data_IF_568385873438
#
_entry.id   IF_568385873438
#
_cell.length_a   1.000
_cell.length_b   1.000
_cell.length_c   1.000
_cell.angle_alpha   90.00
_cell.angle_beta   90.00
_cell.angle_gamma   90.00
#
_symmetry.space_group_name_H-M   'P 1'
#
loop_
_entity.id
_entity.type
_entity.pdbx_description
1 polymer ?
#
# COMPACT_ATOMS: atom_id res chain seq x y z
N UNK A 1 34.18 22.98 -4.77
CA UNK A 1 32.84 22.48 -5.15
C UNK A 1 32.99 21.53 -6.17
N UNK A 2 32.86 19.85 -5.54
CA UNK A 2 32.97 19.02 -6.72
C UNK A 2 31.45 18.83 -7.12
N UNK A 3 31.21 18.93 -8.29
CA UNK A 3 30.17 19.19 -9.39
C UNK A 3 29.11 18.61 -8.50
N UNK A 4 28.30 18.22 -7.46
CA UNK A 4 27.19 17.18 -7.09
C UNK A 4 26.61 16.48 -8.79
N UNK A 5 26.26 15.31 -8.02
CA UNK A 5 26.07 14.58 -9.04
C UNK A 5 24.13 14.48 -9.51
N UNK A 6 23.84 14.67 -10.34
CA UNK A 6 22.32 15.23 -10.75
C UNK A 6 21.62 13.78 -11.66
N UNK A 7 20.34 13.97 -11.20
CA UNK A 7 19.37 13.40 -12.22
C UNK A 7 18.09 14.08 -12.41
N UNK A 8 17.81 14.12 -13.76
CA UNK A 8 16.63 14.76 -13.90
C UNK A 8 15.10 13.99 -13.15
N UNK A 9 14.65 14.58 -12.95
CA UNK A 9 12.99 13.81 -12.25
C UNK A 9 11.94 14.61 -13.34
N UNK A 10 10.98 13.94 -13.42
CA UNK A 10 9.68 15.15 -14.14
C UNK A 10 8.94 15.93 -13.14
N UNK A 11 8.78 15.34 -11.30
CA UNK A 11 8.81 16.26 -10.25
C UNK A 11 9.09 17.25 -9.77
N UNK A 12 10.17 16.68 -9.60
CA UNK A 12 11.31 17.73 -8.93
C UNK A 12 12.58 18.09 -9.61
N UNK A 13 12.17 18.41 -11.02
CA UNK A 13 13.02 19.14 -11.70
C UNK A 13 14.61 18.13 -11.54
N UNK A 14 15.84 18.96 -11.47
CA UNK A 14 16.97 18.07 -10.83
C UNK A 14 17.31 17.67 -9.30
N UNK A 15 17.33 16.38 -9.00
CA UNK A 15 17.99 15.50 -7.75
C UNK A 15 19.79 15.85 -7.62
N UNK A 16 19.92 16.69 -6.77
CA UNK A 16 21.14 16.42 -6.45
C UNK A 16 21.61 15.38 -5.11
N UNK A 17 22.95 14.66 -5.43
CA UNK A 17 23.38 14.21 -4.43
C UNK A 17 24.76 14.17 -4.24
N UNK A 18 24.92 13.77 -3.15
CA UNK A 18 27.02 14.07 -2.99
C UNK A 18 27.27 12.55 -3.37
N UNK A 19 28.08 12.33 -3.56
CA UNK A 19 29.16 11.32 -4.11
C UNK A 19 28.87 9.96 -3.37
N UNK A 20 28.89 9.87 -1.93
CA UNK A 20 28.39 8.61 -1.08
C UNK A 20 27.20 8.35 -1.64
N UNK A 21 26.15 9.35 -1.44
CA UNK A 21 24.52 9.03 -1.88
C UNK A 21 24.51 8.59 -3.24
N UNK A 22 25.19 8.62 -4.48
CA UNK A 22 25.36 8.30 -5.45
C UNK A 22 25.93 6.45 -5.34
N UNK A 23 26.90 6.53 -4.66
CA UNK A 23 27.17 4.93 -4.23
C UNK A 23 26.40 3.82 -3.57
N UNK A 24 25.28 4.56 -3.20
CA UNK A 24 24.27 4.28 -2.13
C UNK A 24 23.39 3.78 -3.60
N UNK A 25 22.99 4.33 -4.18
CA UNK A 25 22.17 5.02 -5.52
C UNK A 25 22.39 3.30 -6.31
N UNK A 26 23.58 3.51 -6.30
CA UNK A 26 23.98 2.63 -7.43
C UNK A 26 24.19 1.07 -6.98
N UNK A 27 23.77 0.78 -6.01
CA UNK A 27 23.95 -0.49 -5.10
C UNK A 27 23.20 -1.32 -5.64
N UNK A 28 23.45 -2.81 -5.60
CA UNK A 28 22.06 -3.73 -6.64
C UNK A 28 20.84 -3.46 -5.59
N UNK A 29 20.93 -3.87 -4.28
CA UNK A 29 19.90 -3.68 -3.50
C UNK A 29 19.04 -2.40 -4.14
N UNK A 30 19.43 -0.91 -4.36
CA UNK A 30 19.08 -0.08 -4.52
C UNK A 30 18.43 0.01 -6.06
N UNK A 31 18.97 -0.32 -6.68
CA UNK A 31 18.67 -0.47 -8.47
C UNK A 31 17.82 -1.73 -8.80
N UNK A 32 17.64 -2.40 -7.86
CA UNK A 32 16.39 -3.73 -8.09
C UNK A 32 15.17 -2.44 -7.99
N UNK A 33 14.98 -1.48 -7.11
CA UNK A 33 13.64 -0.70 -7.30
C UNK A 33 13.56 -0.20 -8.78
N UNK A 34 13.76 -0.19 -9.24
CA UNK A 34 13.66 -0.38 -11.11
C UNK A 34 12.55 -0.88 -11.62
N UNK A 35 12.77 -1.99 -11.19
CA UNK A 35 11.77 -3.13 -11.69
C UNK A 35 10.64 -3.74 -10.89
N UNK A 36 10.48 -2.83 -9.52
CA UNK A 36 8.78 -2.72 -8.56
C UNK A 36 8.63 -1.45 -9.13
N UNK A 37 6.71 -2.06 -9.69
CA UNK A 37 6.07 -1.09 -9.91
C UNK A 37 5.73 -0.19 -8.53
N UNK A 38 5.25 1.21 -8.77
CA UNK A 38 4.99 1.82 -7.88
C UNK A 38 3.45 1.40 -7.31
N UNK A 39 2.42 1.40 -8.79
CA UNK A 39 1.24 0.79 -8.18
C UNK A 39 0.84 -0.65 -9.27
N UNK A 40 2.04 -1.55 -8.76
CA UNK A 40 0.97 -2.31 -9.59
C UNK A 40 0.76 -2.86 -10.95
N UNK A 41 -0.31 -2.77 -11.23
CA UNK A 41 -1.39 -3.17 -12.29
C UNK A 41 -2.29 -1.88 -12.73
N UNK A 42 -1.89 -0.79 -12.37
CA UNK A 42 -2.50 -0.04 -12.31
C UNK A 42 -2.20 0.81 -13.48
N UNK A 43 -1.38 0.16 -14.80
CA UNK A 43 -1.14 0.87 -15.48
C UNK A 43 -2.21 0.08 -16.97
N UNK A 44 -2.97 -0.88 -16.24
CA UNK A 44 -4.40 -1.65 -17.09
C UNK A 44 -5.52 0.00 -17.09
N UNK A 45 -5.29 0.39 -16.43
CA UNK A 45 -6.56 1.50 -16.38
C UNK A 45 -5.60 2.90 -16.86
N UNK A 46 -4.41 3.41 -16.46
CA UNK A 46 -3.59 4.82 -16.61
C UNK A 46 -2.25 4.02 -17.56
N UNK A 47 -2.82 4.27 -18.55
CA UNK A 47 -0.99 3.39 -19.46
C UNK A 47 -0.26 4.40 -18.99
N UNK A 48 -0.17 5.28 -18.57
CA UNK A 48 1.39 6.03 -18.59
C UNK A 48 1.79 5.68 -16.78
N UNK A 49 0.96 4.81 -15.64
CA UNK A 49 1.51 4.64 -14.62
C UNK A 49 2.35 3.41 -14.71
N UNK A 50 3.29 3.46 -15.07
CA UNK A 50 4.58 2.79 -15.25
C UNK A 50 5.97 3.11 -14.39
N UNK A 51 6.08 4.09 -13.40
CA UNK A 51 7.04 4.49 -12.36
C UNK A 51 7.18 3.60 -11.67
N UNK A 52 8.29 3.31 -11.03
CA UNK A 52 8.44 2.30 -10.30
C UNK A 52 9.39 3.07 -9.18
N UNK A 53 9.41 2.10 -8.09
CA UNK A 53 9.71 2.58 -6.24
C UNK A 53 11.30 3.39 -6.81
N UNK A 54 12.03 3.00 -7.46
CA UNK A 54 13.06 3.86 -7.71
C UNK A 54 13.12 5.23 -7.85
N UNK A 55 12.05 5.69 -9.08
CA UNK A 55 12.02 7.56 -8.85
C UNK A 55 11.05 8.38 -7.73
N UNK A 56 10.34 7.22 -7.29
CA UNK A 56 10.05 7.41 -5.93
C UNK A 56 10.60 7.44 -4.73
N UNK A 57 11.67 6.86 -4.48
CA UNK A 57 12.60 7.04 -3.30
C UNK A 57 13.50 7.81 -3.91
N UNK A 58 13.66 8.23 -5.07
CA UNK A 58 14.52 9.71 -5.65
C UNK A 58 13.85 10.89 -4.89
N UNK A 59 12.76 10.78 -5.01
CA UNK A 59 11.70 12.24 -4.94
C UNK A 59 11.66 12.35 -3.21
N UNK A 60 11.37 11.23 -2.79
CA UNK A 60 11.35 11.08 -1.40
C UNK A 60 12.70 11.80 -0.40
N UNK A 61 13.86 11.41 -1.30
CA UNK A 61 15.06 11.61 -0.74
C UNK A 61 15.55 13.28 -1.05
N UNK A 62 15.27 13.68 -1.87
CA UNK A 62 15.07 15.14 -2.50
C UNK A 62 13.86 16.24 -1.71
N UNK A 63 12.64 15.36 -1.49
CA UNK A 63 12.34 16.10 -1.11
C UNK A 63 12.67 16.17 0.90
N UNK A 64 13.07 15.14 1.83
CA UNK A 64 13.85 15.03 2.64
C UNK A 64 14.84 16.20 3.04
N UNK A 65 15.85 16.38 2.37
CA UNK A 65 16.59 17.28 2.05
C UNK A 65 16.21 18.61 2.32
N UNK A 66 15.46 18.80 1.10
CA UNK A 66 14.58 20.45 1.51
C UNK A 66 14.19 20.75 2.45
N UNK A 67 13.30 19.31 3.59
CA UNK A 67 12.98 19.45 5.22
C UNK A 67 13.88 19.74 6.21
N UNK A 68 14.73 18.98 5.80
CA UNK A 68 15.73 19.13 7.16
C UNK A 68 16.72 20.28 6.68
N UNK A 69 16.90 20.92 5.30
CA UNK A 69 17.18 22.42 5.29
C UNK A 69 16.32 23.25 6.07
N UNK A 70 15.49 22.86 5.67
CA UNK A 70 14.16 24.43 6.24
C UNK A 70 13.99 24.25 7.19
N UNK A 71 13.81 23.28 8.27
CA UNK A 71 14.52 22.57 9.60
C UNK A 71 15.30 23.34 10.44
N UNK A 72 16.42 23.60 9.65
CA UNK A 72 17.88 23.65 10.15
C UNK A 72 18.28 22.61 11.07
N UNK A 73 18.08 21.41 10.64
CA UNK A 73 18.60 19.82 11.30
C UNK A 73 20.26 19.91 10.58
N UNK A 74 21.39 19.45 11.57
CA UNK A 74 22.51 19.62 11.45
C UNK A 74 23.12 18.01 10.52
N UNK A 75 23.77 18.85 10.10
CA UNK A 75 24.01 17.94 8.44
C UNK A 75 24.45 16.54 8.60
N UNK A 76 24.96 15.81 10.08
CA UNK A 76 24.95 14.42 10.36
C UNK A 76 23.76 14.43 10.34
N UNK A 77 23.00 14.25 11.07
CA UNK A 77 20.88 14.07 10.91
C UNK A 77 20.40 13.94 9.63
N UNK A 78 20.55 15.16 9.06
CA UNK A 78 20.36 15.72 7.92
C UNK A 78 20.58 14.69 6.83
N UNK A 79 21.83 14.05 6.68
CA UNK A 79 22.35 12.78 5.90
C UNK A 79 21.46 11.41 5.89
N UNK A 80 21.49 11.57 7.69
CA UNK A 80 20.35 9.69 8.28
C UNK A 80 19.52 9.92 8.00
N UNK A 81 18.44 11.05 7.37
CA UNK A 81 17.55 11.64 7.30
C UNK A 81 16.81 11.45 5.86
N UNK A 82 17.88 11.69 4.89
CA UNK A 82 18.01 11.49 3.44
C UNK A 82 17.93 10.24 3.08
N UNK A 83 19.13 9.34 3.73
CA UNK A 83 19.18 8.39 3.76
C UNK A 83 17.79 7.39 4.00
N UNK A 84 17.39 7.31 5.06
CA UNK A 84 16.34 6.73 5.41
C UNK A 84 15.06 7.08 4.33
N UNK A 85 14.96 8.03 4.00
CA UNK A 85 14.21 8.40 3.03
C UNK A 85 14.33 7.73 1.91
N UNK A 86 15.79 7.85 1.60
CA UNK A 86 16.17 6.98 0.29
C UNK A 86 15.91 5.89 0.01
N UNK A 87 15.74 4.71 1.11
CA UNK A 87 15.61 3.04 2.05
C UNK A 87 14.56 3.15 2.42
N UNK A 88 13.61 3.60 2.42
CA UNK A 88 12.27 3.02 3.28
C UNK A 88 11.45 2.44 2.60
N UNK A 89 11.72 2.28 0.74
CA UNK A 89 11.07 1.49 0.45
C UNK A 89 11.98 -0.23 -0.34
N UNK A 90 12.94 -0.62 0.51
CA UNK A 90 13.60 -1.33 -0.18
C UNK A 90 13.53 -2.65 -0.05
N UNK A 91 12.64 -2.65 0.99
CA UNK A 91 11.85 -3.79 1.54
C UNK A 91 10.59 -4.20 0.73
N UNK A 92 10.14 -3.74 -0.43
CA UNK A 92 8.81 -3.93 -0.78
C UNK A 92 9.47 -4.89 -2.10
N UNK A 93 8.58 -6.04 -1.95
CA UNK A 93 8.26 -6.71 -3.06
C UNK A 93 7.62 -7.54 -4.43
N UNK A 94 7.64 -8.17 -4.94
CA UNK A 94 6.64 -8.28 -6.55
C UNK A 94 5.34 -7.76 -5.70
N UNK A 95 4.66 -6.72 -6.80
CA UNK A 95 3.32 -5.82 -6.87
C UNK A 95 3.18 -5.29 -4.99
N UNK A 96 4.54 -5.04 -4.30
CA UNK A 96 4.31 -4.01 -3.15
C UNK A 96 3.12 -4.75 -2.18
N UNK A 97 1.95 -3.71 -1.94
CA UNK A 97 1.66 -3.33 -1.10
C UNK A 97 -0.12 -4.79 -1.21
N UNK A 98 0.61 -5.11 -2.66
CA UNK A 98 -1.03 -6.08 -3.10
C UNK A 98 -0.42 -7.66 -2.55
N UNK A 99 0.81 -7.97 -2.56
CA UNK A 99 1.18 -9.13 -2.14
C UNK A 99 1.25 -9.39 -0.28
N UNK A 100 1.77 -7.99 -0.06
CA UNK A 100 1.39 -7.38 1.85
C UNK A 100 0.83 -8.56 2.92
N UNK A 101 -0.04 -8.88 2.41
CA UNK A 101 -1.37 -9.95 2.98
C UNK A 101 -0.98 -11.22 2.96
N UNK A 102 -0.42 -11.26 2.13
CA UNK A 102 0.44 -13.00 1.65
C UNK A 102 1.47 -12.93 2.45
N UNK A 103 2.04 -12.11 2.13
CA UNK A 103 3.65 -12.19 2.88
C UNK A 103 3.30 -12.39 4.51
N UNK A 104 2.31 -11.97 5.29
CA UNK A 104 2.02 -11.37 6.50
C UNK A 104 1.47 -12.75 6.60
N UNK A 105 0.56 -13.23 5.84
CA UNK A 105 -0.09 -14.75 6.28
C UNK A 105 0.99 -15.47 6.27
N UNK A 106 1.79 -15.82 5.47
CA UNK A 106 3.04 -17.46 5.35
C UNK A 106 4.11 -16.84 5.78
N UNK A 107 4.41 -15.48 6.67
CA UNK A 107 6.26 -15.30 7.33
C UNK A 107 5.54 -16.02 8.49
N UNK A 108 6.58 -16.65 9.23
CA UNK A 108 6.82 -17.40 10.36
C UNK A 108 6.61 -16.29 11.66
N UNK A 109 5.50 -16.21 11.86
CA UNK A 109 5.21 -15.21 12.90
C UNK A 109 5.81 -15.72 14.14
N UNK A 110 6.26 -16.79 14.96
CA UNK A 110 6.89 -17.12 15.60
C UNK A 110 8.18 -16.56 15.77
N UNK A 111 9.10 -16.55 14.53
CA UNK A 111 10.44 -16.30 14.52
C UNK A 111 10.50 -14.40 14.45
N UNK A 112 9.37 -14.07 14.13
CA UNK A 112 9.26 -12.13 13.81
C UNK A 112 8.55 -12.04 14.91
N UNK A 113 8.65 -10.59 15.18
CA UNK A 113 8.35 -9.90 16.58
C UNK A 113 7.57 -8.70 15.58
N UNK A 114 6.64 -8.29 15.28
CA UNK A 114 6.21 -7.04 14.83
C UNK A 114 5.84 -5.88 15.93
N UNK A 115 5.80 -4.77 15.46
CA UNK A 115 5.79 -3.55 16.36
C UNK A 115 3.87 -3.32 16.18
N UNK A 116 2.78 -2.69 17.11
CA UNK A 116 1.68 -2.44 16.57
C UNK A 116 1.50 -2.05 15.04
N UNK A 117 1.08 -2.52 14.39
CA UNK A 117 1.04 -1.52 12.55
C UNK A 117 1.78 -2.06 11.67
N UNK A 118 3.32 -2.34 12.45
CA UNK A 118 4.18 -2.71 11.46
C UNK A 118 4.26 -3.69 10.12
N UNK A 119 4.48 -3.77 8.94
CA UNK A 119 4.28 -4.43 7.94
C UNK A 119 5.41 -5.57 8.09
N UNK A 120 5.30 -6.77 7.08
CA UNK A 120 6.63 -7.49 6.99
C UNK A 120 7.77 -6.77 6.18
N UNK A 121 7.30 -6.24 5.10
CA UNK A 121 8.49 -5.48 4.51
C UNK A 121 8.72 -4.29 4.69
N UNK A 122 9.05 -4.13 5.97
CA UNK A 122 9.45 -2.58 6.78
C UNK A 122 10.52 -3.86 7.60
N UNK A 123 9.75 -4.84 8.03
CA UNK A 123 11.30 -5.50 8.64
C UNK A 123 12.09 -6.00 7.67
N UNK A 124 11.86 -6.16 6.12
CA UNK A 124 12.80 -6.94 5.45
C UNK A 124 13.52 -5.53 4.70
N UNK A 125 13.01 -4.29 5.12
CA UNK A 125 13.94 -3.23 4.45
C UNK A 125 14.77 -2.77 6.14
N UNK A 126 14.11 -3.08 7.12
CA UNK A 126 15.69 -3.11 8.28
C UNK A 126 16.38 -3.62 8.18
N UNK A 127 16.24 -5.46 7.55
CA UNK A 127 17.28 -6.45 7.73
C UNK A 127 17.80 -5.80 6.25
N UNK A 128 17.49 -5.56 5.41
CA UNK A 128 18.52 -5.13 3.74
C UNK A 128 19.74 -4.10 4.14
N UNK A 129 19.00 -3.25 4.54
CA UNK A 129 19.84 -1.90 5.39
C UNK A 129 21.33 -2.27 6.32
N UNK A 130 20.71 -3.52 6.92
CA UNK A 130 21.75 -3.71 7.86
C UNK A 130 22.82 -5.01 7.62
N UNK A 131 22.42 -5.95 6.84
CA UNK A 131 23.16 -6.84 6.37
C UNK A 131 23.38 -6.97 4.65
N UNK A 132 22.27 -6.28 3.86
CA UNK A 132 22.70 -6.43 2.33
C UNK A 132 24.10 -6.37 1.83
N UNK A 133 25.45 -7.01 1.17
CA UNK A 133 26.56 -7.06 1.13
C UNK A 133 26.79 -5.54 -0.15
N UNK A 134 25.72 -5.26 -1.12
CA UNK A 134 25.99 -3.99 -1.66
C UNK A 134 25.93 -2.77 -0.93
N UNK A 135 25.55 -3.03 0.43
CA UNK A 135 25.54 -1.84 1.26
C UNK A 135 26.76 -1.36 2.38
N UNK A 136 27.06 -2.66 2.53
CA UNK A 136 28.49 -2.91 2.95
C UNK A 136 29.28 -2.18 2.42
N UNK A 137 30.30 -1.43 4.02
CA UNK A 137 31.40 0.05 3.25
C UNK A 137 30.69 1.25 2.38
N UNK A 138 29.68 1.13 1.47
CA UNK A 138 28.85 2.70 1.42
C UNK A 138 28.36 3.12 2.32
N UNK A 139 27.54 2.31 3.92
CA UNK A 139 27.01 3.27 4.35
C UNK A 139 27.77 2.64 5.36
N UNK A 140 28.01 3.33 6.87
CA UNK A 140 28.85 2.76 7.73
C UNK A 140 28.20 2.02 8.79
N UNK A 141 28.67 0.93 9.57
CA UNK A 141 27.55 0.11 9.86
C UNK A 141 26.59 0.43 11.29
N UNK A 142 27.63 1.86 11.99
CA UNK A 142 26.73 3.01 13.05
C UNK A 142 25.51 3.47 12.38
N UNK A 143 25.80 4.23 11.32
CA UNK A 143 25.15 4.85 10.26
C UNK A 143 23.69 4.14 9.62
N UNK A 144 23.90 2.92 9.38
CA UNK A 144 22.83 1.56 8.78
C UNK A 144 22.07 1.45 10.00
N UNK A 145 22.97 1.17 11.31
CA UNK A 145 21.85 1.07 12.51
C UNK A 145 20.91 2.15 13.00
N UNK A 146 21.63 3.43 12.83
CA UNK A 146 20.64 4.59 13.01
C UNK A 146 19.76 4.87 12.06
N UNK A 147 19.92 4.38 10.73
CA UNK A 147 18.95 4.56 9.57
C UNK A 147 17.54 3.67 9.96
N UNK A 148 17.83 2.44 10.65
CA UNK A 148 16.70 1.77 11.02
C UNK A 148 16.05 1.74 12.06
N UNK A 149 16.61 2.32 13.19
CA UNK A 149 16.42 2.95 14.38
C UNK A 149 15.49 4.31 13.93
N UNK A 150 16.09 5.58 13.05
CA UNK A 150 15.71 6.12 12.75
C UNK A 150 13.74 5.46 11.83
N UNK A 151 14.03 4.73 11.56
CA UNK A 151 12.51 4.71 10.70
C UNK A 151 12.16 3.51 11.79
N UNK A 152 12.52 3.46 12.69
CA UNK A 152 11.26 2.62 13.89
C UNK A 152 10.88 3.69 14.70
N UNK A 153 11.06 4.65 14.98
CA UNK A 153 11.26 5.65 15.66
C UNK A 153 11.84 5.96 17.20
N UNK A 154 13.01 5.24 16.54
CA UNK A 154 13.77 4.67 17.91
C UNK A 154 15.41 5.73 18.10
N UNK A 155 15.31 7.02 17.18
CA UNK A 155 16.37 7.41 17.11
C UNK A 155 16.45 8.78 16.85
N UNK A 156 16.78 9.95 17.49
CA UNK A 156 16.57 11.19 17.72
C UNK A 156 15.09 11.60 18.15
N UNK A 157 14.78 13.05 17.67
CA UNK A 157 13.63 13.41 18.02
C UNK A 157 12.58 12.99 17.03
N UNK A 158 11.60 13.15 17.47
CA UNK A 158 10.09 12.35 16.86
C UNK A 158 10.04 13.08 15.35
N UNK A 159 10.06 14.39 15.17
CA UNK A 159 10.27 15.04 13.76
C UNK A 159 11.21 14.65 13.21
N UNK A 160 12.19 13.74 13.14
CA UNK A 160 12.96 12.84 12.22
C UNK A 160 12.31 11.60 11.65
N UNK A 161 11.52 10.65 12.52
CA UNK A 161 10.75 9.73 12.24
C UNK A 161 9.49 10.35 11.03
N UNK A 162 9.04 11.48 11.59
CA UNK A 162 7.82 12.31 11.27
C UNK A 162 8.12 12.88 10.00
N UNK A 163 8.92 13.07 9.69
CA UNK A 163 9.35 13.37 8.14
C UNK A 163 9.74 12.25 7.28
N UNK A 164 10.23 10.88 7.66
CA UNK A 164 10.05 9.91 6.69
C UNK A 164 8.84 8.71 6.57
N UNK A 165 8.24 9.08 7.62
CA UNK A 165 6.99 8.26 7.74
C UNK A 165 6.00 8.76 9.23
N UNK A 166 5.33 10.04 8.57
CA UNK A 166 4.31 10.99 9.56
C UNK A 166 3.12 10.94 8.84
N UNK A 167 2.19 12.03 9.45
CA UNK A 167 1.60 12.51 8.53
C UNK A 167 1.21 13.40 7.21
N UNK A 168 2.91 14.30 7.61
CA UNK A 168 3.15 15.15 6.68
C UNK A 168 4.88 14.21 5.94
N UNK A 169 4.68 13.32 5.92
CA UNK A 169 6.26 12.60 5.56
C UNK A 169 5.85 12.99 3.99
N UNK A 170 7.53 12.44 3.67
CA UNK A 170 8.03 12.64 2.08
C UNK A 170 7.41 11.64 0.83
N UNK A 171 7.33 10.71 1.65
CA UNK A 171 7.08 9.29 1.41
C UNK A 171 5.39 10.07 0.60
N UNK A 172 4.59 10.02 1.20
CA UNK A 172 3.34 10.57 1.07
C UNK A 172 3.50 12.10 -0.19
N UNK A 173 4.48 12.82 0.54
CA UNK A 173 4.54 14.32 -0.57
C UNK A 173 4.89 13.63 -1.97
N UNK A 174 5.37 13.15 -2.31
CA UNK A 174 6.33 12.49 -3.42
C UNK A 174 5.22 11.53 -4.07
N UNK A 175 4.70 10.36 -3.39
CA UNK A 175 3.87 9.70 -4.50
C UNK A 175 2.54 10.16 -4.85
N UNK A 176 1.86 11.59 -4.09
CA UNK A 176 0.60 11.81 -4.50
C UNK A 176 1.19 12.78 -5.94
N UNK A 177 1.96 13.91 -5.90
CA UNK A 177 2.53 14.64 -7.31
C UNK A 177 2.96 13.26 -8.28
N UNK A 178 3.74 12.35 -8.17
CA UNK A 178 4.30 10.99 -9.03
C UNK A 178 3.08 10.37 -9.17
N UNK A 179 2.65 9.66 -8.58
CA UNK A 179 1.37 8.77 -9.27
C UNK A 179 0.19 9.90 -10.24
N UNK A 180 0.16 10.83 -9.35
CA UNK A 180 -0.86 12.04 -10.21
C UNK A 180 -0.79 12.08 -11.52
N UNK A 181 0.79 12.79 -11.40
CA UNK A 181 1.67 12.86 -12.89
C UNK A 181 1.13 11.83 -14.14
N UNK A 182 1.99 10.07 -13.53
CA UNK A 182 1.82 9.46 -14.59
C UNK A 182 0.46 8.74 -14.79
N UNK A 183 -0.27 8.63 -14.36
CA UNK A 183 -1.03 8.32 -14.13
C UNK A 183 -1.87 9.66 -14.81
N UNK A 184 -2.16 10.59 -15.09
CA UNK A 184 -2.14 11.28 -16.02
C UNK A 184 -3.63 12.62 -15.91
N UNK A 185 -3.77 12.36 -14.22
CA UNK A 185 -4.71 13.06 -13.33
C UNK A 185 -4.52 14.28 -12.78
N UNK A 186 -4.85 15.04 -12.16
CA UNK A 186 -5.38 16.16 -11.36
C UNK A 186 -5.08 16.05 -9.66
N UNK A 187 -5.41 14.81 -9.61
CA UNK A 187 -5.94 14.58 -8.59
C UNK A 187 -5.08 14.74 -6.85
N UNK A 188 -3.92 14.45 -7.52
CA UNK A 188 -2.65 14.46 -6.33
C UNK A 188 -1.71 16.10 -6.69
N UNK A 189 -2.21 16.60 -6.77
CA UNK A 189 -1.47 18.13 -6.87
C UNK A 189 -1.90 19.11 -5.97
N UNK A 190 -0.86 19.41 -5.18
CA UNK A 190 -0.64 20.71 -3.92
C UNK A 190 0.21 21.34 -4.47
N UNK A 191 0.59 22.64 -3.48
CA UNK A 191 1.78 23.61 -3.64
C UNK A 191 2.59 22.73 -2.73
N UNK A 192 3.82 22.24 -3.13
CA UNK A 192 4.89 21.32 -3.16
C UNK A 192 6.18 22.60 -1.47
N UNK A 193 6.35 23.63 -2.65
CA UNK A 193 7.15 24.11 -1.93
C UNK A 193 6.05 25.47 -1.19
N UNK A 194 4.85 25.93 -1.46
CA UNK A 194 4.36 26.16 0.11
C UNK A 194 4.37 25.18 1.55
N UNK A 195 4.23 23.63 0.61
CA UNK A 195 4.01 23.12 2.05
C UNK A 195 5.09 23.40 2.50
N UNK A 196 6.14 22.62 2.00
CA UNK A 196 7.65 22.78 2.81
C UNK A 196 8.37 23.81 3.31
N UNK A 197 8.10 25.24 2.67
CA UNK A 197 8.18 26.79 3.05
C UNK A 197 7.48 27.04 4.53
N UNK A 198 5.99 26.16 4.54
CA UNK A 198 5.30 26.35 5.62
C UNK A 198 5.87 25.46 7.40
N UNK A 199 6.32 24.22 6.57
CA UNK A 199 6.98 23.37 7.87
C UNK A 199 7.68 24.39 8.84
N UNK A 200 7.65 23.66 10.29
CA UNK A 200 8.12 23.95 11.58
C UNK A 200 7.98 22.71 12.14
N UNK A 201 8.48 22.89 13.58
CA UNK A 201 8.58 21.80 14.78
C UNK A 201 7.92 22.52 15.85
N UNK A 202 7.33 21.91 16.57
CA UNK A 202 6.11 21.85 17.67
C UNK A 202 7.50 20.83 18.71
N UNK A 203 8.14 21.80 19.76
CA UNK A 203 8.60 21.46 20.82
C UNK A 203 7.77 21.24 21.98
N UNK A 204 8.02 20.07 22.46
CA UNK A 204 7.09 19.35 23.13
C UNK A 204 7.94 18.77 25.03
N UNK A 205 8.10 19.57 25.87
CA UNK A 205 9.02 18.79 27.00
C UNK A 205 10.34 18.94 26.54
N UNK A 206 10.78 17.56 25.90
CA UNK A 206 12.14 17.29 26.02
C UNK A 206 12.37 16.78 24.28
N UNK A 207 11.05 16.50 23.08
CA UNK A 207 10.73 15.78 21.90
C UNK A 207 10.26 17.15 21.53
N UNK A 208 10.72 16.55 19.69
CA UNK A 208 10.28 17.76 18.91
C UNK A 208 9.15 16.93 17.97
N UNK A 209 8.15 17.48 17.61
CA UNK A 209 6.97 16.98 16.10
C UNK A 209 7.09 18.19 15.22
N UNK A 210 6.79 17.42 13.96
CA UNK A 210 6.83 17.84 12.89
C UNK A 210 5.35 19.22 12.36
N UNK A 211 5.55 19.99 12.89
CA UNK A 211 4.58 21.08 12.76
C UNK A 211 3.98 21.69 11.50
N UNK A 212 3.26 22.61 11.34
CA UNK A 212 2.85 23.47 10.46
C UNK A 212 2.69 24.73 11.05
N UNK A 213 3.60 26.02 10.45
CA UNK A 213 3.03 27.60 10.82
C UNK A 213 1.46 28.06 10.48
N UNK A 214 0.79 28.72 11.35
CA UNK A 214 -0.28 28.85 10.89
C UNK A 214 -0.88 29.76 9.36
N UNK A 215 0.15 29.93 9.17
CA UNK A 215 0.27 30.68 7.14
C UNK A 215 -0.06 29.69 6.49
N UNK A 216 0.58 28.33 6.81
CA UNK A 216 0.59 27.11 5.92
C UNK A 216 -0.97 26.00 5.96
N UNK A 217 -1.40 26.80 6.59
CA UNK A 217 -3.14 25.53 7.05
C UNK A 217 -4.09 25.62 5.65
N UNK A 218 -3.32 25.98 4.83
CA UNK A 218 -4.58 26.68 3.34
C UNK A 218 -4.09 24.88 2.29
N UNK A 219 -2.56 25.30 2.71
CA UNK A 219 -1.79 24.19 1.70
C UNK A 219 -1.77 23.37 1.89
N UNK A 220 -2.03 22.90 3.64
CA UNK A 220 -2.27 21.89 3.96
C UNK A 220 -3.33 21.21 3.97
N UNK A 221 -4.31 21.87 3.71
CA UNK A 221 -5.99 21.60 2.90
C UNK A 221 -5.86 20.88 1.82
N UNK A 222 -5.01 21.73 1.00
CA UNK A 222 -4.77 21.24 -0.28
C UNK A 222 -4.07 19.49 -0.58
N UNK A 223 -3.04 19.96 0.21
CA UNK A 223 -2.42 18.13 0.32
C UNK A 223 -3.21 17.19 0.76
N UNK A 224 -4.33 17.39 1.80
CA UNK A 224 -5.14 16.60 2.36
C UNK A 224 -6.61 16.02 1.28
N UNK A 225 -6.60 17.20 0.75
CA UNK A 225 -7.80 16.95 -0.64
C UNK A 225 -6.84 15.89 -1.57
N UNK A 226 -5.48 16.32 -2.22
CA UNK A 226 -4.75 15.49 -2.64
C UNK A 226 -5.23 13.88 -2.91
N UNK A 227 -4.29 14.03 -1.10
CA UNK A 227 -5.07 12.42 -0.53
C UNK A 227 -5.89 11.94 -0.86
N UNK A 228 -7.20 12.43 -0.07
CA UNK A 228 -8.25 12.15 -0.37
C UNK A 228 -9.00 11.72 -1.84
N UNK A 229 -8.71 12.73 -3.13
CA UNK A 229 -8.88 12.57 -4.16
C UNK A 229 -7.74 11.53 -5.06
N UNK A 230 -6.84 10.89 -4.96
CA UNK A 230 -5.82 9.84 -5.32
C UNK A 230 -6.58 8.98 -4.59
N UNK A 231 -6.82 8.72 -3.26
CA UNK A 231 -7.35 7.71 -2.53
C UNK A 231 -8.39 6.82 -3.43
N UNK A 232 -9.61 7.84 -3.31
CA UNK A 232 -11.20 7.72 -4.09
C UNK A 232 -11.07 7.25 -5.24
N UNK A 233 -10.20 8.34 -6.49
CA UNK A 233 -10.02 8.36 -7.81
C UNK A 233 -9.32 6.57 -8.18
N UNK A 234 -8.00 7.42 -7.62
CA UNK A 234 -6.99 6.17 -8.58
C UNK A 234 -6.76 4.73 -7.69
N UNK A 235 -6.62 4.97 -6.43
CA UNK A 235 -5.93 3.50 -5.72
C UNK A 235 -6.91 2.60 -5.39
N UNK A 236 -8.38 3.36 -5.80
CA UNK A 236 -9.53 2.95 -5.37
C UNK A 236 -10.83 2.62 -6.65
N UNK A 237 -9.73 2.65 -7.82
CA UNK A 237 -10.66 2.80 -8.91
C UNK A 237 -11.04 1.29 -9.26
N UNK A 238 -12.11 0.72 -9.67
CA UNK A 238 -12.28 -0.27 -9.36
C UNK A 238 -11.43 -1.58 -10.66
N UNK A 239 -11.61 -0.87 -11.26
CA UNK A 239 -10.28 -2.19 -12.40
C UNK A 239 -8.90 -2.45 -11.64
N UNK A 240 -8.59 -1.46 -10.74
CA UNK A 240 -7.28 -1.52 -10.05
C UNK A 240 -7.74 -2.57 -8.80
N UNK A 241 -8.87 -2.68 -7.87
CA UNK A 241 -9.72 -3.11 -6.87
C UNK A 241 -9.29 -4.44 -7.79
N UNK A 242 -9.61 -4.82 -8.62
CA UNK A 242 -10.39 -6.09 -9.13
C UNK A 242 -8.32 -7.11 -9.37
N UNK A 243 -7.84 -5.95 -9.63
CA UNK A 243 -6.33 -6.92 -10.49
C UNK A 243 -5.78 -6.90 -9.18
N UNK A 244 -5.29 -5.71 -8.11
CA UNK A 244 -5.33 -6.28 -6.86
C UNK A 244 -5.75 -7.84 -6.11
N UNK A 245 -7.33 -7.98 -6.25
CA UNK A 245 -7.39 -9.00 -5.82
C UNK A 245 -7.46 -10.16 -6.91
N UNK A 246 -6.74 -10.45 -8.07
CA UNK A 246 -6.32 -11.28 -8.76
C UNK A 246 -5.41 -11.77 -8.52
N UNK A 247 -4.05 -10.69 -8.15
CA UNK A 247 -3.06 -10.85 -7.85
C UNK A 247 -2.80 -11.95 -6.43
N UNK A 248 -3.70 -11.05 -5.45
CA UNK A 248 -3.63 -11.93 -4.29
C UNK A 248 -3.72 -13.10 -4.33
N UNK A 249 -5.36 -13.70 -4.93
CA UNK A 249 -6.02 -14.73 -5.40
C UNK A 249 -5.06 -15.56 -6.46
N UNK A 250 -4.06 -15.00 -6.49
CA UNK A 250 -3.19 -16.33 -7.94
C UNK A 250 -2.23 -16.69 -6.75
N UNK A 251 -1.46 -15.85 -6.25
CA UNK A 251 -0.20 -16.03 -5.23
C UNK A 251 -1.01 -16.86 -4.40
N UNK A 252 -1.85 -16.87 -3.65
CA UNK A 252 -2.51 -17.50 -2.60
C UNK A 252 -3.32 -19.25 -3.02
N UNK A 253 -3.77 -19.40 -4.20
CA UNK A 253 -3.99 -20.31 -5.01
C UNK A 253 -2.80 -21.05 -5.54
N UNK A 254 -1.88 -20.35 -5.57
CA UNK A 254 -0.80 -20.78 -5.90
C UNK A 254 0.83 -21.47 -4.71
N UNK A 255 0.41 -21.47 -3.57
CA UNK A 255 1.12 -21.65 -2.69
C UNK A 255 0.10 -22.62 -1.63
N UNK A 256 -1.70 -22.71 -1.85
CA UNK A 256 -2.21 -22.92 -0.94
C UNK A 256 -2.77 -24.80 -1.77
N UNK A 257 -3.08 -24.39 -3.05
CA UNK A 257 -3.88 -25.17 -3.85
C UNK A 257 -2.89 -25.80 -4.50
N UNK A 258 -2.21 -24.93 -5.66
CA UNK A 258 -1.04 -25.80 -6.41
C UNK A 258 0.20 -25.82 -5.88
N UNK A 259 0.39 -25.38 -4.73
CA UNK A 259 1.93 -25.95 -3.89
C UNK A 259 3.10 -25.78 -4.85
N UNK A 260 2.64 -24.57 -5.70
CA UNK A 260 4.31 -24.15 -6.06
C UNK A 260 5.54 -24.06 -4.69
N UNK A 261 6.25 -24.65 -4.80
CA UNK A 261 7.59 -24.69 -3.74
C UNK A 261 8.15 -23.08 -3.64
N UNK A 262 8.50 -22.89 -4.82
CA UNK A 262 9.17 -21.29 -4.96
C UNK A 262 8.44 -20.17 -4.39
N UNK A 263 6.97 -20.13 -4.64
CA UNK A 263 6.39 -19.84 -4.51
C UNK A 263 5.98 -19.07 -3.18
N UNK A 264 5.87 -20.29 -2.22
CA UNK A 264 5.85 -20.48 -1.30
C UNK A 264 7.05 -20.01 0.21
N UNK A 265 8.22 -19.87 -0.71
CA UNK A 265 9.41 -19.70 0.03
C UNK A 265 9.57 -18.62 -0.41
N UNK A 266 9.15 -17.37 -1.47
CA UNK A 266 9.29 -16.19 -1.50
C UNK A 266 8.50 -15.86 -0.47
N UNK A 267 6.84 -15.97 -0.19
CA UNK A 267 6.58 -15.16 0.85
C UNK A 267 6.40 -15.61 2.39
N UNK A 268 7.42 -16.32 2.49
CA UNK A 268 7.68 -17.11 3.21
C UNK A 268 8.85 -16.59 4.32
N UNK A 269 9.36 -14.78 5.02
CA UNK A 269 10.15 -14.38 5.58
C UNK A 269 10.26 -14.84 7.23
N UNK A 270 11.27 -15.35 6.99
CA UNK A 270 11.86 -16.29 7.94
C UNK A 270 13.26 -15.52 8.68
N UNK A 271 13.36 -14.29 8.30
CA UNK A 271 14.67 -13.46 9.40
C UNK A 271 15.66 -13.18 9.14
N UNK A 272 16.30 -15.00 7.84
CA UNK A 272 17.15 -15.34 7.66
C UNK A 272 17.89 -14.34 6.58
N UNK A 273 19.32 -14.02 6.47
CA UNK A 273 20.32 -13.87 5.17
C UNK A 273 20.39 -14.32 4.06
N UNK A 274 20.20 -15.47 4.22
CA UNK A 274 19.62 -16.48 2.87
C UNK A 274 18.24 -16.16 2.38
N UNK A 275 17.01 -16.25 2.99
CA UNK A 275 16.08 -15.32 2.54
C UNK A 275 16.43 -13.86 2.12
N UNK A 276 16.89 -13.48 2.51
CA UNK A 276 17.00 -11.73 2.03
C UNK A 276 17.82 -11.74 0.90
N UNK A 277 18.71 -13.05 0.57
CA UNK A 277 19.48 -12.78 -0.82
C UNK A 277 18.84 -13.14 -1.72
N UNK A 278 17.87 -14.08 -1.81
CA UNK A 278 16.83 -14.88 -2.48
C UNK A 278 15.43 -13.65 -2.83
N UNK A 279 15.20 -13.25 -1.50
CA UNK A 279 14.06 -12.28 -2.04
C UNK A 279 14.55 -11.18 -2.63
N UNK A 280 15.74 -10.34 -2.98
CA UNK A 280 16.21 -9.28 -3.44
C UNK A 280 16.94 -9.30 -5.16
N UNK A 281 16.24 -10.64 -5.49
CA UNK A 281 16.58 -11.22 -6.64
C UNK A 281 15.07 -11.28 -7.56
N UNK A 282 13.76 -11.04 -7.34
CA UNK A 282 12.70 -10.62 -7.31
C UNK A 282 12.05 -9.57 -7.39
N UNK A 283 11.39 -9.65 -8.61
CA UNK A 283 10.74 -8.50 -8.95
C UNK A 283 9.22 -8.41 -9.79
N UNK A 284 8.54 -7.73 -10.08
CA UNK A 284 7.05 -7.86 -10.76
C UNK A 284 7.36 -8.60 -12.02
N UNK A 285 8.09 -8.49 -12.71
CA UNK A 285 8.77 -9.11 -14.13
C UNK A 285 8.75 -10.81 -13.90
N UNK A 286 9.65 -10.92 -13.20
CA UNK A 286 10.75 -12.22 -12.88
C UNK A 286 9.00 -13.18 -12.34
N UNK A 287 8.81 -12.56 -11.41
CA UNK A 287 7.63 -13.26 -10.50
C UNK A 287 6.67 -13.81 -11.88
N UNK A 288 5.74 -12.56 -12.61
CA UNK A 288 4.84 -13.12 -13.62
C UNK A 288 5.50 -13.89 -14.76
N UNK A 289 6.74 -14.01 -14.99
CA UNK A 289 7.20 -15.01 -16.10
C UNK A 289 7.44 -16.02 -15.39
N UNK A 290 7.97 -16.34 -14.32
CA UNK A 290 7.82 -17.88 -13.73
C UNK A 290 6.73 -18.52 -13.64
N UNK A 291 5.86 -17.90 -13.32
CA UNK A 291 4.40 -18.20 -13.16
C UNK A 291 3.84 -18.55 -14.53
N UNK A 292 3.94 -18.18 -15.32
CA UNK A 292 3.84 -18.41 -17.31
C UNK A 292 4.70 -19.30 -17.39
N UNK A 293 5.70 -19.47 -17.53
CA UNK A 293 6.68 -20.31 -18.12
C UNK A 293 6.34 -22.24 -17.16
N UNK A 294 6.60 -21.76 -15.80
CA UNK A 294 6.98 -22.84 -15.22
C UNK A 294 6.23 -23.50 -14.33
N UNK A 295 4.56 -22.91 -14.60
CA UNK A 295 3.50 -23.39 -13.45
C UNK A 295 2.57 -23.37 -14.72
N UNK A 296 2.47 -24.47 -15.36
CA UNK A 296 1.45 -24.44 -16.26
C UNK A 296 0.55 -24.95 -15.51
N UNK A 297 -1.16 -25.46 -16.65
CA UNK A 297 -1.96 -25.89 -15.17
C UNK A 297 -2.36 -25.60 -13.96
N UNK A 298 -2.01 -24.71 -13.73
CA UNK A 298 -2.41 -24.18 -11.86
C UNK A 298 -3.22 -23.24 -12.38
N UNK A 299 -3.86 -22.70 -10.90
CA UNK A 299 -4.58 -21.39 -10.71
C UNK A 299 -3.94 -20.67 -11.08
N UNK A 300 -2.66 -20.52 -10.27
CA UNK A 300 -1.70 -19.23 -10.34
C UNK A 300 -1.77 -18.90 -11.53
N UNK A 301 -1.43 -19.63 -12.68
CA UNK A 301 -1.25 -19.99 -14.04
C UNK A 301 -2.50 -18.88 -15.06
N UNK A 302 -3.44 -19.72 -14.54
CA UNK A 302 -4.50 -19.36 -14.95
C UNK A 302 -5.12 -17.99 -14.91
N UNK A 303 -4.50 -17.25 -13.65
CA UNK A 303 -4.65 -15.74 -13.35
C UNK A 303 -3.79 -14.86 -13.85
N UNK A 304 -3.16 -15.51 -13.62
CA UNK A 304 -2.11 -14.26 -14.59
C UNK A 304 -1.82 -14.36 -15.99
N UNK A 305 -2.17 -15.13 -16.35
CA UNK A 305 -2.69 -15.30 -18.01
C UNK A 305 -4.23 -14.63 -18.43
N UNK A 306 -4.69 -14.44 -17.21
CA UNK A 306 -6.01 -13.83 -17.70
C UNK A 306 -5.63 -12.02 -17.24
N UNK A 307 -4.63 -11.93 -16.37
CA UNK A 307 -3.94 -10.64 -16.14
C UNK A 307 -3.59 -9.91 -17.04
N UNK A 308 -2.66 -10.86 -17.32
CA UNK A 308 -1.80 -10.32 -18.89
C UNK A 308 -2.55 -10.44 -20.15
N UNK A 309 -3.46 -11.05 -20.91
CA UNK A 309 -4.45 -10.68 -21.73
C UNK A 309 -5.81 -9.99 -21.48
N UNK A 310 -5.62 -9.15 -20.33
CA UNK A 310 -6.50 -8.25 -19.87
C UNK A 310 -8.40 -8.56 -19.80
N UNK A 311 -8.21 -10.14 -19.38
CA UNK A 311 -9.50 -10.73 -19.26
C UNK A 311 -9.79 -10.54 -17.74
N UNK A 312 -10.08 -10.16 -17.37
CA UNK A 312 -10.18 -9.11 -15.59
C UNK A 312 -11.47 -9.76 -15.35
N UNK A 313 -11.57 -9.95 -14.65
CA UNK A 313 -13.40 -10.79 -13.44
C UNK A 313 -14.11 -8.97 -13.35
N UNK A 314 -15.50 -9.81 -13.39
CA UNK A 314 -15.51 -8.57 -13.17
C UNK A 314 -16.79 -8.22 -11.89
N UNK A 315 -16.91 -7.28 -11.58
CA UNK A 315 -17.33 -6.92 -10.01
C UNK A 315 -19.37 -7.66 -10.34
N UNK A 316 -19.44 -7.99 -10.02
CA UNK A 316 -21.15 -8.74 -9.66
C UNK A 316 -21.64 -7.87 -8.96
N UNK A 317 -21.10 -7.70 -7.73
CA UNK A 317 -22.29 -7.30 -6.29
C UNK A 317 -21.09 -6.30 -5.73
N UNK A 318 -21.41 -5.11 -5.17
CA UNK A 318 -21.12 -4.19 -4.84
C UNK A 318 -22.09 -3.27 -3.80
N UNK A 319 -21.68 -3.44 -2.71
CA UNK A 319 -22.85 -3.09 -1.69
C UNK A 319 -22.02 -1.94 -0.35
N UNK A 320 -22.72 -1.09 -0.04
CA UNK A 320 -22.17 -0.34 1.08
C UNK A 320 -22.34 -1.12 2.38
N UNK A 321 -21.59 -0.74 3.69
CA UNK A 321 -22.03 -1.23 5.05
C UNK A 321 -23.20 -0.93 5.77
N UNK A 322 -23.86 0.51 5.35
CA UNK A 322 -25.07 0.69 5.59
C UNK A 322 -26.24 0.32 4.52
N UNK A 323 -25.94 -0.40 3.74
CA UNK A 323 -27.10 -0.82 2.82
C UNK A 323 -27.53 -2.12 3.44
N UNK A 324 -26.98 -3.10 4.09
CA UNK A 324 -26.60 -4.19 4.80
C UNK A 324 -27.64 -3.87 5.76
N UNK A 325 -29.33 -4.44 6.20
CA UNK A 325 -30.22 -3.80 6.74
C UNK A 325 -29.89 -4.90 8.36
N UNK A 326 -29.65 -6.04 8.15
CA UNK A 326 -29.70 -6.61 9.17
C UNK A 326 -28.08 -6.46 9.66
N UNK A 327 -28.27 -6.50 11.29
CA UNK A 327 -26.91 -6.57 12.00
C UNK A 327 -25.77 -7.65 11.95
N UNK A 328 -26.45 -8.65 11.62
CA UNK A 328 -25.56 -10.07 12.03
C UNK A 328 -24.78 -10.21 10.54
N UNK A 329 -25.31 -9.84 9.50
CA UNK A 329 -25.09 -10.11 7.95
C UNK A 329 -23.64 -8.77 7.78
N UNK A 330 -23.81 -7.76 8.17
CA UNK A 330 -23.22 -6.81 8.31
C UNK A 330 -22.41 -7.18 8.85
N UNK A 331 -22.06 -6.97 10.24
CA UNK A 331 -20.84 -7.74 11.37
C UNK A 331 -19.87 -8.94 10.36
N UNK A 332 -20.95 -10.22 10.19
CA UNK A 332 -19.99 -11.20 8.98
C UNK A 332 -19.43 -10.47 8.04
N UNK A 333 -19.99 -10.07 7.38
CA UNK A 333 -19.53 -9.85 6.11
C UNK A 333 -18.26 -8.73 6.18
N UNK A 334 -18.02 -7.72 7.07
CA UNK A 334 -17.31 -7.06 7.12
C UNK A 334 -16.14 -7.33 7.74
N UNK A 335 -16.32 -8.23 9.24
CA UNK A 335 -15.24 -8.83 9.86
C UNK A 335 -15.08 -9.99 9.85
N UNK A 336 -15.75 -10.41 8.81
CA UNK A 336 -15.64 -12.22 8.60
C UNK A 336 -14.26 -12.51 7.90
N UNK A 337 -13.54 -13.55 8.08
CA UNK A 337 -12.45 -14.39 8.25
C UNK A 337 -12.68 -15.18 6.47
N UNK A 338 -11.50 -15.60 5.80
CA UNK A 338 -11.74 -16.80 5.07
C UNK A 338 -12.70 -18.13 4.95
N UNK A 339 -13.17 -18.45 6.72
CA UNK A 339 -14.16 -18.88 7.20
C UNK A 339 -15.74 -18.60 6.49
N UNK A 340 -15.74 -17.47 6.24
CA UNK A 340 -17.33 -17.11 5.89
C UNK A 340 -17.30 -16.57 4.56
N UNK A 341 -15.85 -16.00 3.95
CA UNK A 341 -15.98 -15.86 2.31
C UNK A 341 -15.72 -16.67 1.46
N UNK A 342 -14.91 -17.81 1.83
CA UNK A 342 -14.87 -19.33 1.14
C UNK A 342 -16.51 -19.99 0.55
N UNK A 343 -17.02 -20.23 1.97
CA UNK A 343 -18.56 -20.96 1.91
C UNK A 343 -19.14 -19.92 0.70
N UNK A 344 -19.07 -18.80 0.73
CA UNK A 344 -20.38 -18.00 0.30
C UNK A 344 -19.52 -17.64 -1.10
N UNK A 345 -18.10 -17.68 -1.78
CA UNK A 345 -17.58 -18.10 -2.81
C UNK A 345 -18.18 -18.90 -3.41
N UNK A 346 -18.50 -20.42 -2.51
CA UNK A 346 -18.82 -21.59 -3.50
C UNK A 346 -19.94 -21.51 -3.41
N UNK A 347 -20.83 -20.87 -2.87
CA UNK A 347 -22.29 -20.77 -2.99
C UNK A 347 -22.70 -20.35 -3.97
N UNK A 348 -21.82 -19.10 -4.19
CA UNK A 348 -21.73 -18.12 -5.91
C UNK A 348 -21.44 -19.14 -7.02
N UNK A 349 -20.81 -19.57 -6.87
CA UNK A 349 -20.09 -20.04 -7.81
C UNK A 349 -21.20 -21.64 -8.12
N UNK A 350 -21.71 -22.21 -7.37
CA UNK A 350 -22.48 -23.54 -8.05
C UNK A 350 -23.54 -22.70 -7.95
N UNK A 351 -24.23 -21.41 -8.00
CA UNK A 351 -25.32 -21.39 -8.47
C UNK A 351 -25.43 -20.86 -9.74
N UNK A 352 -24.23 -19.98 -10.32
CA UNK A 352 -23.73 -19.82 -11.67
C UNK A 352 -22.83 -20.44 -12.72
N UNK A 353 -22.49 -21.72 -12.20
CA UNK A 353 -21.71 -22.63 -12.61
C UNK A 353 -20.14 -21.89 -13.20
N UNK A 354 -20.13 -21.01 -11.96
CA UNK A 354 -18.48 -20.58 -11.85
C UNK A 354 -17.12 -21.61 -11.31
N UNK A 355 -16.52 -21.39 -11.80
CA UNK A 355 -15.23 -21.64 -10.68
C UNK A 355 -14.88 -21.48 -9.62
N UNK A 356 -15.21 -21.85 -8.72
CA UNK A 356 -15.03 -21.60 -6.85
C UNK A 356 -13.94 -20.75 -6.57
N UNK A 357 -12.74 -20.75 -7.47
CA UNK A 357 -11.25 -20.55 -7.13
C UNK A 357 -10.81 -18.82 -7.89
N UNK A 358 -12.12 -18.22 -8.69
CA UNK A 358 -12.35 -17.24 -9.47
C UNK A 358 -13.10 -16.71 -8.90
N UNK A 359 -13.98 -17.24 -7.87
CA UNK A 359 -14.98 -16.24 -7.36
C UNK A 359 -14.58 -15.50 -5.90
N UNK A 360 -14.31 -13.97 -5.80
CA UNK A 360 -13.85 -13.59 -4.85
C UNK A 360 -14.97 -12.49 -4.06
N UNK A 361 -14.79 -12.54 -2.89
CA UNK A 361 -15.08 -11.98 -1.77
C UNK A 361 -14.51 -10.80 -1.60
N UNK A 362 -14.53 -9.50 -1.69
CA UNK A 362 -13.64 -8.61 -1.07
C UNK A 362 -14.17 -7.34 0.06
N UNK A 363 -14.16 -7.56 1.29
CA UNK A 363 -14.19 -6.73 2.14
C UNK A 363 -13.55 -5.36 1.82
N UNK A 364 -13.86 -4.03 1.03
CA UNK A 364 -12.96 -3.15 1.44
C UNK A 364 -13.11 -2.01 2.22
N UNK A 365 -12.66 -1.53 3.12
CA UNK A 365 -12.42 -0.36 3.86
C UNK A 365 -11.77 0.55 3.87
N UNK A 366 -12.38 1.46 3.73
CA UNK A 366 -12.27 3.00 3.25
C UNK A 366 -11.62 3.95 5.00
N UNK A 367 -10.58 3.73 4.83
CA UNK A 367 -10.10 4.74 5.90
C UNK A 367 -9.97 5.92 5.80
N UNK A 368 -10.71 6.80 6.65
CA UNK A 368 -10.52 8.52 6.46
C UNK A 368 -9.30 8.93 6.15
N UNK A 369 -9.07 9.68 4.59
CA UNK A 369 -7.74 10.00 4.65
C UNK A 369 -7.01 11.20 5.72
N UNK A 370 -7.93 11.87 6.31
CA UNK A 370 -7.62 13.35 7.01
C UNK A 370 -7.67 12.71 8.82
N UNK A 371 -8.01 11.47 9.44
CA UNK A 371 -7.71 11.45 10.81
C UNK A 371 -6.66 11.50 11.62
N UNK A 372 -5.34 10.87 10.63
CA UNK A 372 -3.93 11.49 10.77
C UNK A 372 -3.79 12.72 11.02
N UNK A 373 -3.71 13.47 9.61
CA UNK A 373 -3.69 14.62 9.42
C UNK A 373 -4.16 15.98 10.62
N UNK A 374 -5.60 15.19 11.19
CA UNK A 374 -6.23 15.95 11.97
C UNK A 374 -5.61 16.72 13.34
N UNK A 375 -4.93 15.84 13.42
CA UNK A 375 -3.93 16.15 14.58
C UNK A 375 -2.27 16.51 14.50
N UNK A 376 -2.28 16.88 13.42
CA UNK A 376 -0.93 17.55 12.91
C UNK A 376 -1.11 19.57 13.45
N UNK A 377 0.10 19.31 14.44
CA UNK A 377 -0.02 21.12 15.19
C UNK A 377 0.34 21.58 14.20
N UNK A 378 -0.43 23.07 14.63
CA UNK A 378 -0.21 24.20 13.64
C UNK A 378 -0.13 25.48 14.95
N UNK A 379 1.11 26.01 14.53
CA UNK A 379 1.54 26.99 15.10
C UNK A 379 1.37 27.96 14.28
N UNK A 380 0.65 28.96 15.82
CA UNK A 380 0.36 30.39 15.97
C UNK A 380 1.12 31.69 16.55
N UNK A 381 0.84 32.44 16.74
CA UNK A 381 1.25 33.49 17.50
C UNK A 381 0.72 33.50 18.74
N UNK A 382 -0.23 32.61 19.20
CA UNK A 382 -0.58 32.37 20.24
C UNK A 382 -0.35 31.07 21.18
N UNK A 383 -0.76 30.34 20.40
CA UNK A 383 -0.88 28.73 21.27
C UNK A 383 -0.41 27.53 20.12
N UNK A 384 -0.27 27.03 20.27
CA UNK A 384 -0.36 25.86 19.51
C UNK A 384 -1.78 25.40 19.14
N UNK A 385 -2.01 25.12 17.61
CA UNK A 385 -3.92 24.36 17.87
C UNK A 385 -3.34 22.97 16.98
N UNK A 386 -4.80 22.26 16.71
CA UNK A 386 -4.80 21.14 15.87
C UNK A 386 -5.07 21.42 14.48
N UNK A 387 -4.69 21.10 13.69
CA UNK A 387 -5.45 21.39 12.25
C UNK A 387 -6.63 21.53 11.85
N UNK A 388 -7.53 20.79 12.74
CA UNK A 388 -8.76 20.23 12.85
C UNK A 388 -9.32 21.64 13.11
N UNK A 389 -8.93 22.06 14.25
CA UNK A 389 -9.52 23.38 14.61
C UNK A 389 -9.15 24.52 14.35
N UNK A 390 -7.91 24.94 13.17
CA UNK A 390 -7.41 25.82 12.51
C UNK A 390 -8.55 26.01 11.22
N UNK A 391 -8.59 24.76 10.57
CA UNK A 391 -9.32 24.44 8.45
C UNK A 391 -10.75 24.69 9.21
N UNK A 392 -11.64 25.82 8.48
CA UNK A 392 -12.66 26.16 8.40
C UNK A 392 -13.17 24.83 7.22
N UNK A 393 -12.62 24.66 6.46
CA UNK A 393 -12.99 23.31 5.57
C UNK A 393 -12.90 22.16 6.30
N UNK A 394 -12.35 21.66 7.16
CA UNK A 394 -12.11 20.29 7.92
C UNK A 394 -12.84 20.41 9.28
N UNK A 395 -13.16 21.63 9.40
CA UNK A 395 -13.85 21.60 10.93
C UNK A 395 -15.44 21.53 10.44
N UNK A 396 -15.89 21.87 9.14
CA UNK A 396 -17.01 21.56 8.80
C UNK A 396 -17.85 20.35 8.23
N UNK A 397 -16.33 19.41 7.93
CA UNK A 397 -16.31 18.55 7.28
C UNK A 397 -16.25 16.96 7.96
N UNK A 398 -17.18 16.14 8.51
CA UNK A 398 -16.66 14.84 8.80
C UNK A 398 -15.82 14.25 8.65
N UNK A 399 -14.42 13.99 8.32
CA UNK A 399 -13.83 13.21 7.36
C UNK A 399 -13.91 11.75 8.31
N UNK A 400 -14.34 11.97 9.17
CA UNK A 400 -14.42 10.33 10.07
C UNK A 400 -15.32 9.02 9.00
N UNK A 401 -15.70 9.28 7.95
CA UNK A 401 -16.56 8.41 7.12
C UNK A 401 -15.34 7.27 6.77
N UNK A 402 -15.43 6.60 7.48
CA UNK A 402 -15.18 5.00 7.23
C UNK A 402 -15.85 4.50 6.23
N UNK A 403 -15.85 4.64 4.92
CA UNK A 403 -17.00 3.77 4.16
C UNK A 403 -16.40 2.84 3.82
N UNK A 404 -17.16 1.48 4.49
CA UNK A 404 -17.13 0.22 3.99
C UNK A 404 -18.42 -0.41 3.20
N UNK A 405 -17.30 -1.36 2.10
CA UNK A 405 -17.94 -1.76 0.65
C UNK A 405 -17.55 -3.06 1.18
N UNK A 406 -18.45 -3.86 0.99
CA UNK A 406 -18.47 -5.45 0.50
C UNK A 406 -18.39 -5.69 -0.94
N UNK A 407 -17.66 -6.02 -1.95
CA UNK A 407 -17.77 -6.64 -3.43
C UNK A 407 -17.53 -8.07 -3.63
N UNK A 408 -18.00 -8.41 -4.57
CA UNK A 408 -17.47 -9.97 -5.58
C UNK A 408 -17.34 -9.69 -6.33
N UNK A 409 -16.93 -10.21 -6.77
CA UNK A 409 -15.79 -10.76 -8.47
C UNK A 409 -16.05 -11.95 -8.81
N UNK A 410 -16.37 -12.26 -10.60
CA UNK A 410 -16.08 -13.31 -10.62
C UNK A 410 -16.22 -13.44 -12.32
N UNK A 411 -15.75 -14.88 -12.79
CA UNK A 411 -15.56 -14.26 -15.03
C UNK A 411 -16.96 -14.21 -15.42
N UNK A 412 -17.87 -13.03 -14.86
CA UNK A 412 -18.99 -12.68 -15.56
C UNK A 412 -18.78 -12.29 -16.83
N UNK A 413 -19.93 -12.94 -17.98
CA UNK A 413 -19.49 -12.55 -19.32
C UNK A 413 -21.18 -11.98 -19.61
N UNK A 414 -21.10 -10.78 -20.49
CA UNK A 414 -22.87 -9.72 -20.45
C UNK A 414 -22.40 -9.88 -22.11
N UNK A 415 -24.01 -10.11 -22.80
CA UNK A 415 -24.39 -9.89 -24.13
C UNK A 415 -24.48 -8.67 -24.35
N UNK A 416 -25.15 -8.02 -23.97
CA UNK A 416 -25.50 -6.78 -24.17
C UNK A 416 -25.87 -6.07 -22.76
N UNK A 417 -25.76 -4.29 -22.57
CA UNK A 417 -26.46 -3.72 -21.43
C UNK A 417 -27.63 -4.19 -20.77
N UNK A 418 -28.82 -4.88 -21.60
CA UNK A 418 -29.80 -5.26 -21.29
C UNK A 418 -29.25 -6.32 -20.11
N UNK A 419 -28.92 -7.02 -20.71
CA UNK A 419 -28.60 -8.98 -20.41
C UNK A 419 -27.62 -8.17 -18.96
N UNK A 420 -26.78 -6.95 -18.90
CA UNK A 420 -25.81 -6.96 -18.07
C UNK A 420 -26.61 -6.32 -16.66
N UNK A 421 -27.68 -5.12 -17.13
CA UNK A 421 -28.65 -4.91 -16.09
C UNK A 421 -29.93 -6.23 -15.47
N UNK A 422 -30.11 -7.23 -16.28
CA UNK A 422 -30.84 -8.20 -15.76
C UNK A 422 -30.26 -9.09 -14.89
N UNK A 423 -29.12 -9.55 -15.17
CA UNK A 423 -28.07 -10.48 -14.78
C UNK A 423 -27.24 -9.47 -12.77
N UNK A 424 -27.34 -8.22 -12.91
CA UNK A 424 -26.45 -7.40 -11.96
C UNK A 424 -27.99 -7.43 -10.49
N UNK A 425 -29.00 -7.78 -11.48
CA UNK A 425 -30.27 -7.35 -10.46
C UNK A 425 -30.41 -8.52 -9.47
N UNK A 426 -30.23 -9.52 -10.92
CA UNK A 426 -30.22 -11.68 -10.20
C UNK A 426 -29.04 -11.65 -9.43
N UNK A 427 -27.84 -11.31 -9.38
CA UNK A 427 -26.82 -11.28 -8.75
C UNK A 427 -26.58 -10.98 -7.34
N UNK A 428 -27.54 -9.53 -7.27
CA UNK A 428 -27.81 -8.52 -5.52
C UNK A 428 -28.68 -9.43 -4.85
N UNK A 429 -30.19 -9.54 -5.64
CA UNK A 429 -30.70 -10.64 -4.76
C UNK A 429 -30.58 -11.96 -4.22
N UNK A 430 -29.99 -12.57 -5.33
CA UNK A 430 -28.90 -14.10 -4.91
C UNK A 430 -27.80 -14.19 -3.68
N UNK A 431 -26.91 -13.10 -3.93
CA UNK A 431 -25.85 -12.95 -3.32
C UNK A 431 -26.44 -12.34 -1.59
N UNK A 432 -27.42 -11.54 -1.57
CA UNK A 432 -27.96 -11.07 -0.30
C UNK A 432 -28.63 -12.38 0.47
N UNK A 433 -29.56 -13.10 -0.39
CA UNK A 433 -30.15 -13.98 0.17
C UNK A 433 -29.19 -15.12 0.92
N UNK A 434 -28.12 -15.40 0.07
CA UNK A 434 -26.90 -16.22 0.11
C UNK A 434 -26.24 -15.75 2.01
N UNK A 435 -25.90 -14.52 2.19
CA UNK A 435 -25.12 -13.47 3.14
C UNK A 435 -26.20 -13.73 3.89
N UNK A 436 -27.35 -13.47 4.22
CA UNK A 436 -28.55 -13.58 5.33
C UNK A 436 -28.11 -14.69 5.71
N UNK A 437 -28.39 -16.36 5.23
CA UNK A 437 -28.43 -17.61 5.01
C UNK A 437 -27.14 -17.89 6.04
N UNK A 438 -26.37 -17.70 5.59
CA UNK A 438 -24.74 -17.94 6.26
C UNK A 438 -24.47 -17.04 7.20
N UNK A 439 -25.15 -16.15 7.65
CA UNK A 439 -25.05 -14.87 8.88
C UNK A 439 -25.88 -15.19 9.96
N UNK A 440 -27.00 -16.17 9.49
CA UNK A 440 -28.14 -17.25 10.09
C UNK A 440 -27.33 -17.93 11.41
N UNK A 441 -27.20 -17.54 13.00
CA UNK A 441 -26.54 -19.06 13.88
C UNK A 441 -27.09 -19.81 14.09
N UNK A 442 -28.40 -19.74 13.51
CA UNK A 442 -29.25 -21.44 13.21
C UNK A 442 -29.35 -22.15 12.03
N UNK A 443 -28.71 -21.64 11.26
CA UNK A 443 -28.42 -22.15 9.74
C UNK A 443 -27.03 -22.67 9.64
N UNK A 444 -26.01 -21.97 10.31
CA UNK A 444 -24.11 -22.43 10.89
C UNK A 444 -24.77 -24.12 11.51
N UNK A 445 -25.33 -24.28 12.59
CA UNK A 445 -25.25 -25.33 13.02
C UNK A 445 -25.93 -26.85 12.06
N UNK A 446 -25.96 -25.86 11.57
CA UNK A 446 -26.73 -27.28 10.13
C UNK A 446 -26.00 -27.60 9.10
N UNK A 447 -25.07 -27.14 8.45
CA UNK A 447 -23.93 -27.59 7.76
C UNK A 447 -22.58 -28.13 8.66
N UNK A 448 -22.53 -27.89 9.81
CA UNK A 448 -21.38 -28.52 10.56
C UNK A 448 -21.90 -30.05 10.67
N UNK A 449 -23.26 -30.63 10.81
CA UNK A 449 -23.79 -31.87 10.98
C UNK A 449 -24.38 -32.68 9.96
N UNK A 450 -23.58 -31.94 8.56
CA UNK A 450 -23.76 -32.61 7.63
C UNK A 450 -22.37 -33.21 6.72
N UNK A 451 -21.54 -32.78 7.50
CA UNK A 451 -19.68 -33.36 7.72
C UNK A 451 -19.38 -34.41 8.39
N UNK A 452 -20.46 -35.25 9.13
CA UNK A 452 -20.02 -35.95 9.97
C UNK A 452 -20.69 -37.32 9.56
N UNK A 453 -20.80 -38.00 8.41
CA UNK A 453 -21.16 -39.02 8.12
C UNK A 453 -20.69 -39.81 6.82
N UNK A 454 -19.73 -40.71 7.06
CA UNK A 454 -19.26 -41.37 6.40
C UNK A 454 -17.68 -40.97 6.12
#
# INVERSE_FOLDING_TARGET
MSAGLEVRDPIHGFIYREPHEQDVVDSKAFQRLRRLKQLALANLVYPGANHTRFEHSLGAFHIAGRIATRLQIGPADSRLIRLAALLHDIGHGPFSHVSEPILMKHSQAKKISLKPKQQVHELISAQIIREDPSLAGLILDTDRARIVDLLNGDYGYSVFKEIVSGPLDVDKQDYLLRDSYFCGVKYGVFDLERLVNSLTVHQDEEDKFLAISSDGVHVLEQFVLAKYYMSTQVYRHRIRLITDEMIGRAIGLGIEVDSIGWLKQLYSYDGSADYIREYTEWNDERLTTKILEESPETYAHSIFQRLTDRRLLKCIFDVKHNELTDPSSRMTVFTGSDDFHRPLEKLIAERWGYDKNLVICSPVTFKSAARTESEISVIGPVKPRFFREESTLFSAVNLAINEQRFQVYAPAVYKDERDHKRQHREFYNDIIAMINKLSDPQASLSLDNKGNTL
#
